data_IF_694369931952
#
_entry.id   IF_694369931952
#
_cell.length_a   1.000
_cell.length_b   1.000
_cell.length_c   1.000
_cell.angle_alpha   90.00
_cell.angle_beta   90.00
_cell.angle_gamma   90.00
#
_symmetry.space_group_name_H-M   'P 1'
#
loop_
_entity.id
_entity.type
_entity.pdbx_description
1 polymer ?
#
# COMPACT_ATOMS: atom_id res chain seq x y z
N UNK A 1 28.22 -35.47 10.49
CA UNK A 1 27.68 -34.29 10.90
C UNK A 1 27.86 -34.12 12.57
N UNK A 2 29.21 -33.74 12.77
CA UNK A 2 29.42 -33.63 14.38
C UNK A 2 28.19 -32.61 15.16
N UNK A 3 28.49 -32.59 16.09
CA UNK A 3 27.61 -32.15 17.22
C UNK A 3 28.11 -29.92 16.79
N UNK A 4 28.91 -29.68 16.58
CA UNK A 4 29.58 -28.67 15.99
C UNK A 4 29.05 -27.94 15.10
N UNK A 5 28.84 -28.62 13.50
CA UNK A 5 28.55 -28.46 12.70
C UNK A 5 26.92 -27.96 12.78
N UNK A 6 26.07 -28.77 13.44
CA UNK A 6 24.97 -28.58 13.19
C UNK A 6 24.42 -27.80 14.02
N UNK A 7 25.16 -26.77 15.31
CA UNK A 7 25.32 -25.72 15.93
C UNK A 7 25.46 -24.65 15.51
N UNK A 8 26.40 -24.66 14.29
CA UNK A 8 26.72 -23.31 13.36
C UNK A 8 25.58 -23.27 12.23
N UNK A 9 24.97 -24.51 11.63
CA UNK A 9 24.24 -24.31 10.87
C UNK A 9 22.55 -23.98 11.75
N UNK A 10 22.65 -24.67 12.55
CA UNK A 10 21.28 -23.46 12.87
C UNK A 10 21.48 -22.35 13.63
N UNK A 11 22.40 -21.73 14.17
CA UNK A 11 23.11 -20.25 13.95
C UNK A 11 22.88 -19.44 12.68
N UNK A 12 23.31 -19.89 11.45
CA UNK A 12 23.40 -19.31 10.13
C UNK A 12 21.89 -19.10 9.84
N UNK A 13 21.13 -20.17 10.01
CA UNK A 13 19.68 -20.28 9.77
C UNK A 13 18.98 -19.44 10.66
N UNK A 14 18.93 -19.34 11.79
CA UNK A 14 18.42 -18.36 12.51
C UNK A 14 19.11 -17.02 12.45
N UNK A 15 20.43 -16.62 11.81
CA UNK A 15 20.30 -15.47 11.37
C UNK A 15 19.70 -15.09 10.20
N UNK A 16 19.92 -15.44 9.21
CA UNK A 16 18.92 -15.40 7.63
C UNK A 16 17.53 -15.25 7.74
N UNK A 17 16.87 -16.24 8.65
CA UNK A 17 15.32 -15.95 9.22
C UNK A 17 15.12 -14.99 9.76
N UNK A 18 16.22 -14.45 10.84
CA UNK A 18 15.79 -12.90 11.45
C UNK A 18 15.87 -12.02 10.86
N UNK A 19 17.02 -11.74 9.51
CA UNK A 19 17.06 -10.88 8.50
C UNK A 19 15.68 -10.90 7.89
N UNK A 20 15.15 -12.16 7.25
CA UNK A 20 14.29 -11.45 6.13
C UNK A 20 13.01 -11.33 7.08
N UNK A 21 12.75 -11.86 7.88
CA UNK A 21 11.47 -11.36 8.89
C UNK A 21 11.77 -9.80 9.00
N UNK A 22 12.85 -8.81 9.66
CA UNK A 22 13.15 -7.84 9.87
C UNK A 22 13.19 -6.91 8.36
N UNK A 23 13.31 -7.47 7.32
CA UNK A 23 13.24 -7.32 6.16
C UNK A 23 11.86 -6.88 5.79
N UNK A 24 10.85 -7.98 5.63
CA UNK A 24 9.42 -8.01 5.45
C UNK A 24 8.86 -7.11 6.47
N UNK A 25 9.57 -7.00 7.89
CA UNK A 25 8.74 -6.05 8.78
C UNK A 25 8.65 -4.69 8.49
N UNK A 26 9.70 -4.33 7.99
CA UNK A 26 10.57 -2.80 7.67
C UNK A 26 9.01 -2.24 6.72
N UNK A 27 9.34 -2.95 5.83
CA UNK A 27 8.50 -2.36 4.44
C UNK A 27 7.01 -2.65 4.84
N UNK A 28 6.21 -3.72 5.62
CA UNK A 28 5.29 -3.28 6.08
C UNK A 28 4.03 -2.41 6.50
N UNK A 29 4.85 -1.77 7.33
CA UNK A 29 4.42 -0.61 8.01
C UNK A 29 4.42 0.36 7.23
N UNK A 30 5.28 0.75 6.52
CA UNK A 30 5.56 2.28 6.09
C UNK A 30 4.69 2.27 4.51
N UNK A 31 5.25 0.90 4.12
CA UNK A 31 3.89 0.53 2.61
C UNK A 31 2.69 1.21 3.13
N UNK A 32 2.06 0.69 4.30
CA UNK A 32 0.50 0.51 4.41
C UNK A 32 0.23 2.38 4.97
N UNK A 33 1.02 2.75 5.50
CA UNK A 33 0.54 4.16 5.67
C UNK A 33 0.49 4.79 4.33
N UNK A 34 1.90 5.22 3.78
CA UNK A 34 1.51 5.64 2.41
C UNK A 34 0.44 5.36 1.55
N UNK A 35 0.16 4.12 0.94
CA UNK A 35 -0.86 3.56 0.31
C UNK A 35 -2.31 4.06 1.41
N UNK A 36 -2.56 4.23 2.39
CA UNK A 36 -3.88 5.42 2.84
C UNK A 36 -3.33 6.34 2.28
N UNK A 37 -2.51 7.02 2.84
CA UNK A 37 -1.96 8.66 2.26
C UNK A 37 -2.71 9.21 1.14
N UNK A 38 -1.65 8.25 -0.20
CA UNK A 38 -1.85 8.25 -1.19
C UNK A 38 -3.31 7.86 -1.37
N UNK A 39 -4.62 6.79 -0.94
CA UNK A 39 -5.90 6.28 -1.01
C UNK A 39 -6.77 7.03 -0.80
N UNK A 40 -6.19 8.81 0.47
CA UNK A 40 -7.21 9.23 0.68
C UNK A 40 -6.62 10.63 -0.16
N UNK A 41 -5.82 10.84 -0.95
CA UNK A 41 -5.48 11.72 -1.70
C UNK A 41 -5.59 11.97 -3.39
N UNK A 42 -5.37 10.31 -3.68
CA UNK A 42 -5.81 9.80 -4.89
C UNK A 42 -6.35 8.68 -5.36
N UNK A 43 -7.93 7.87 -4.62
CA UNK A 43 -7.98 6.84 -4.58
C UNK A 43 -8.19 5.84 -5.64
N UNK A 44 -7.63 6.04 -7.21
CA UNK A 44 -7.63 5.08 -8.35
C UNK A 44 -6.52 4.93 -8.02
N UNK A 45 -4.98 5.50 -7.74
CA UNK A 45 -4.05 5.08 -7.75
C UNK A 45 -3.43 4.39 -7.10
N UNK A 46 -4.14 4.34 -5.84
CA UNK A 46 -3.43 3.43 -4.89
C UNK A 46 -4.26 2.19 -4.77
N UNK A 47 -5.04 2.25 -5.19
CA UNK A 47 -5.99 0.85 -5.71
C UNK A 47 -5.14 -0.10 -7.24
N UNK A 48 -4.60 1.18 -8.01
CA UNK A 48 -4.24 0.70 -9.01
C UNK A 48 -3.00 -0.15 -8.56
N UNK A 49 -1.91 -0.09 -7.95
CA UNK A 49 -0.64 -0.05 -7.43
C UNK A 49 -0.78 -1.37 -6.51
N UNK A 50 -2.15 -1.37 -5.73
CA UNK A 50 -2.42 -2.54 -4.58
C UNK A 50 -2.49 -3.73 -5.21
N UNK A 51 -3.11 -3.81 -6.57
CA UNK A 51 -4.10 -4.48 -7.31
C UNK A 51 -3.42 -5.41 -7.93
N UNK A 52 -2.67 -4.62 -8.83
CA UNK A 52 -2.04 -4.62 -9.93
C UNK A 52 -2.87 -4.98 -11.36
N UNK A 53 -3.86 -5.01 -11.08
CA UNK A 53 -4.91 -5.14 -12.40
C UNK A 53 -6.21 -4.13 -12.02
N UNK A 54 -7.00 -3.70 -12.91
CA UNK A 54 -8.27 -3.18 -13.31
C UNK A 54 -9.66 -4.03 -12.63
N UNK A 55 -9.67 -3.63 -11.58
CA UNK A 55 -10.48 -4.72 -10.76
C UNK A 55 -11.57 -3.70 -10.49
N UNK A 56 -12.88 -4.93 -9.99
CA UNK A 56 -14.37 -3.96 -9.28
C UNK A 56 -14.02 -2.32 -8.30
N UNK A 57 -12.95 -3.30 -7.46
CA UNK A 57 -12.48 -2.41 -6.60
C UNK A 57 -12.07 -0.50 -7.14
N UNK A 58 -11.11 -1.02 -8.14
CA UNK A 58 -10.53 0.65 -8.80
C UNK A 58 -11.96 1.15 -9.13
N UNK A 59 -12.84 0.26 -9.84
CA UNK A 59 -14.08 1.09 -10.55
C UNK A 59 -15.22 2.25 -9.40
N UNK A 60 -14.64 1.44 -8.29
CA UNK A 60 -15.67 1.73 -7.02
C UNK A 60 -15.29 3.17 -6.57
N UNK A 61 -14.04 2.90 -6.49
CA UNK A 61 -12.97 3.76 -5.56
C UNK A 61 -13.09 5.82 -6.79
N UNK A 62 -13.23 5.06 -8.17
CA UNK A 62 -13.20 6.14 -9.02
C UNK A 62 -14.66 6.64 -9.48
N UNK A 63 -16.07 5.61 -9.33
CA UNK A 63 -17.16 6.70 -8.82
C UNK A 63 -17.53 7.16 -7.67
N UNK A 64 -16.80 6.86 -6.36
CA UNK A 64 -17.00 7.72 -4.94
C UNK A 64 -16.24 8.89 -5.10
N UNK A 65 -14.89 8.99 -5.89
CA UNK A 65 -14.04 10.16 -5.98
C UNK A 65 -14.88 11.29 -7.08
N UNK A 66 -15.61 10.54 -7.87
CA UNK A 66 -16.51 11.22 -9.01
C UNK A 66 -18.07 12.17 -8.28
N UNK A 67 -18.46 10.74 -7.57
CA UNK A 67 -19.54 11.25 -7.04
C UNK A 67 -19.19 12.75 -5.90
N UNK A 68 -18.37 12.64 -5.36
CA UNK A 68 -18.37 13.80 -4.32
C UNK A 68 -17.20 14.80 -4.72
N UNK A 69 -16.17 14.66 -5.84
CA UNK A 69 -15.53 15.50 -6.37
C UNK A 69 -15.93 16.05 -7.41
N UNK A 70 -16.29 15.58 -8.30
CA UNK A 70 -17.44 16.73 -9.32
C UNK A 70 -18.53 17.68 -8.85
N UNK A 71 -18.74 17.62 -7.72
CA UNK A 71 -20.25 18.25 -7.72
C UNK A 71 -19.14 19.68 -6.80
N UNK A 72 -17.86 19.05 -6.29
CA UNK A 72 -17.72 20.37 -5.70
C UNK A 72 -16.74 21.30 -6.57
N UNK A 73 -16.16 20.61 -7.60
CA UNK A 73 -15.86 21.57 -8.58
C UNK A 73 -17.08 22.29 -9.14
N UNK A 74 -17.96 21.69 -9.47
CA UNK A 74 -19.03 22.55 -10.04
C UNK A 74 -19.40 23.49 -9.03
N UNK A 75 -19.91 23.55 -7.45
CA UNK A 75 -20.26 24.55 -7.06
C UNK A 75 -18.59 25.74 -6.64
N UNK A 76 -17.77 25.12 -6.71
CA UNK A 76 -16.60 26.01 -7.18
C UNK A 76 -16.79 26.86 -7.85
N UNK A 77 -16.65 26.50 -9.28
CA UNK A 77 -16.98 26.99 -10.14
C UNK A 77 -17.93 28.35 -10.27
N UNK A 78 -19.37 27.51 -9.62
CA UNK A 78 -20.46 28.79 -9.99
C UNK A 78 -20.03 29.40 -9.06
N UNK A 79 -19.43 30.03 -8.03
CA UNK A 79 -19.01 30.93 -6.94
C UNK A 79 -17.77 31.81 -7.27
N UNK A 80 -17.30 30.83 -8.46
CA UNK A 80 -15.95 31.78 -8.67
C UNK A 80 -16.51 32.50 -10.25
N UNK A 81 -17.27 32.14 -10.70
CA UNK A 81 -18.10 32.88 -12.15
C UNK A 81 -19.10 33.84 -11.45
N UNK A 82 -19.86 33.58 -10.57
CA UNK A 82 -20.61 34.33 -9.71
C UNK A 82 -19.91 36.06 -9.74
#
# INVERSE_FOLDING_TARGET
MSRKERRALKREQRKAAKAAIKDAKAHGDVDLALLVVLAILLPPLAVYLHEGAINTRFWISLLLTLLFFLPGIIYALIIVLE
#
